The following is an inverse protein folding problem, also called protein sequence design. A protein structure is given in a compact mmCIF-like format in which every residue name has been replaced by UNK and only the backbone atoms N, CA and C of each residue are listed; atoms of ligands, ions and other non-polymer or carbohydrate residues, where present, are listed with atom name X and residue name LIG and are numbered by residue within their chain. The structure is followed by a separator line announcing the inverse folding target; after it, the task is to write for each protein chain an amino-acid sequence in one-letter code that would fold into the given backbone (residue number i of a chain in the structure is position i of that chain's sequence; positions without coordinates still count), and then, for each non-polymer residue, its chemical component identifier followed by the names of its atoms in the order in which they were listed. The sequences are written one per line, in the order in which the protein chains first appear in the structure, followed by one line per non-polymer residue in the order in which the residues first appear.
data_IF_244290926751
#
_entry.id   IF_244290926751
#
_cell.length_a   1.000
_cell.length_b   1.000
_cell.length_c   1.000
_cell.angle_alpha   90.00
_cell.angle_beta   90.00
_cell.angle_gamma   90.00
#
_symmetry.space_group_name_H-M   'P 1'
#
loop_
_entity.id
_entity.type
_entity.pdbx_description
1 polymer ?
#
# COMPACT_ATOMS: atom_id res chain seq x y z
N UNK A 1 -66.00 -32.60 8.17
CA UNK A 1 -65.18 -33.06 7.05
C UNK A 1 -64.23 -32.19 6.54
N UNK A 2 -63.08 -31.94 7.34
CA UNK A 2 -61.97 -32.35 6.73
C UNK A 2 -61.50 -31.89 5.54
N UNK A 3 -60.38 -30.67 5.77
CA UNK A 3 -59.46 -30.66 6.98
C UNK A 3 -58.01 -30.88 5.45
N UNK A 4 -57.17 -29.76 5.52
CA UNK A 4 -55.72 -29.91 5.49
C UNK A 4 -54.96 -28.54 4.98
N UNK A 5 -54.18 -27.97 5.74
CA UNK A 5 -53.50 -26.76 5.61
C UNK A 5 -52.36 -27.67 5.10
N UNK A 6 -52.00 -26.62 4.28
CA UNK A 6 -50.43 -26.64 3.44
C UNK A 6 -49.42 -25.60 4.35
N UNK A 7 -49.63 -26.05 5.36
CA UNK A 7 -48.13 -25.52 6.11
C UNK A 7 -47.41 -26.36 6.22
N UNK A 8 -45.77 -26.18 6.32
CA UNK A 8 -44.63 -27.44 6.23
C UNK A 8 -44.59 -27.92 5.00
N UNK A 9 -42.61 -27.77 4.76
CA UNK A 9 -42.08 -28.09 3.73
C UNK A 9 -41.09 -28.24 3.01
N UNK A 10 -40.17 -26.91 3.24
CA UNK A 10 -38.80 -27.14 3.20
C UNK A 10 -38.15 -26.07 3.83
N UNK A 11 -38.12 -26.26 5.20
CA UNK A 11 -36.95 -26.20 5.79
C UNK A 11 -35.78 -26.97 5.42
N UNK A 12 -35.04 -27.01 3.96
CA UNK A 12 -33.52 -27.41 4.31
C UNK A 12 -32.81 -26.85 3.09
N UNK A 13 -31.83 -26.32 2.95
CA UNK A 13 -30.66 -25.90 2.63
C UNK A 13 -30.93 -24.23 1.66
N UNK A 14 -30.17 -23.60 2.75
CA UNK A 14 -28.77 -22.91 3.12
C UNK A 14 -28.22 -22.77 1.67
N UNK A 15 -28.63 -21.82 1.22
CA UNK A 15 -27.41 -21.19 0.13
C UNK A 15 -26.39 -20.72 0.76
N UNK A 16 -25.61 -20.84 1.86
CA UNK A 16 -24.70 -20.89 3.04
C UNK A 16 -23.18 -21.29 1.33
N UNK A 17 -23.42 -20.55 0.97
CA UNK A 17 -21.68 -21.06 -0.28
C UNK A 17 -20.59 -19.46 0.35
N UNK A 18 -20.51 -19.08 1.51
CA UNK A 18 -19.65 -18.51 2.00
C UNK A 18 -18.58 -19.97 2.75
N UNK A 19 -18.04 -20.42 1.46
CA UNK A 19 -16.76 -21.56 1.46
C UNK A 19 -16.73 -22.08 0.04
N UNK A 20 -15.78 -20.86 0.18
CA UNK A 20 -14.39 -21.48 0.55
C UNK A 20 -12.77 -20.53 0.67
N UNK A 21 -12.84 -20.14 1.81
CA UNK A 21 -11.65 -19.90 2.14
C UNK A 21 -10.40 -21.01 2.08
N UNK A 22 -10.28 -21.42 1.06
CA UNK A 22 -9.29 -22.33 0.83
C UNK A 22 -7.79 -21.88 1.13
N UNK A 23 -7.45 -22.09 2.24
CA UNK A 23 -6.05 -21.29 2.67
C UNK A 23 -5.16 -22.20 1.06
N UNK A 24 -4.66 -21.24 0.63
CA UNK A 24 -3.76 -21.29 -0.77
C UNK A 24 -2.54 -22.26 -0.32
N UNK A 25 -2.42 -23.18 -0.89
CA UNK A 25 -0.95 -24.28 -0.12
C UNK A 25 0.43 -23.39 -0.39
N UNK A 26 1.31 -23.65 0.23
CA UNK A 26 2.08 -22.96 1.03
C UNK A 26 2.62 -22.19 -0.31
N UNK A 27 2.80 -22.98 -1.56
CA UNK A 27 3.60 -21.75 -2.67
C UNK A 27 2.36 -20.88 -3.04
N UNK A 28 1.24 -21.14 -3.10
CA UNK A 28 0.18 -20.00 -3.88
C UNK A 28 0.27 -18.95 -2.39
N UNK A 29 0.09 -19.03 -1.19
CA UNK A 29 0.97 -18.33 0.09
C UNK A 29 1.92 -17.59 -0.13
N UNK A 30 2.95 -17.93 -0.94
CA UNK A 30 4.34 -17.33 -1.00
C UNK A 30 4.16 -16.22 -2.24
N UNK A 31 3.18 -17.30 -3.17
CA UNK A 31 2.89 -16.01 -4.60
C UNK A 31 2.49 -14.78 -4.46
N UNK A 32 1.58 -14.98 -3.71
CA UNK A 32 0.33 -13.76 -2.98
C UNK A 32 1.21 -12.78 -2.29
N UNK A 33 1.64 -13.13 -1.58
CA UNK A 33 2.89 -12.81 -0.38
C UNK A 33 3.66 -12.01 -0.95
N UNK A 34 4.56 -12.52 -2.12
CA UNK A 34 5.23 -12.14 -3.38
C UNK A 34 4.66 -10.57 -3.58
N UNK A 35 3.78 -10.77 -4.43
CA UNK A 35 3.09 -9.95 -5.29
C UNK A 35 2.83 -8.78 -4.22
N UNK A 36 1.85 -9.41 -3.49
CA UNK A 36 1.66 -8.24 -2.28
C UNK A 36 2.90 -7.07 -2.23
N UNK A 37 3.72 -7.55 -1.89
CA UNK A 37 5.24 -7.18 -1.27
C UNK A 37 5.74 -6.18 -2.99
N UNK A 38 5.73 -6.60 -3.88
CA UNK A 38 6.33 -5.94 -5.26
C UNK A 38 5.01 -4.94 -4.94
N UNK A 39 3.87 -4.64 -5.30
CA UNK A 39 2.71 -3.71 -5.05
C UNK A 39 2.98 -2.80 -4.39
N UNK A 40 3.22 -2.93 -2.99
CA UNK A 40 3.49 -2.24 -2.28
C UNK A 40 5.04 -1.30 -1.66
N UNK A 41 5.70 -2.39 -2.33
CA UNK A 41 7.30 -1.45 -2.67
C UNK A 41 7.17 -0.52 -4.52
N UNK A 42 6.52 -0.87 -5.02
CA UNK A 42 6.18 -0.21 -6.16
C UNK A 42 5.54 1.00 -6.28
N UNK A 43 4.95 0.99 -5.45
CA UNK A 43 3.85 2.31 -4.64
C UNK A 43 4.87 3.11 -4.26
N UNK A 44 5.47 2.42 -2.76
CA UNK A 44 6.21 3.47 -2.51
C UNK A 44 7.31 4.11 -3.13
N UNK A 45 7.99 3.74 -4.05
CA UNK A 45 8.95 3.91 -4.95
C UNK A 45 8.71 5.72 -5.69
N UNK A 46 7.78 5.70 -5.91
CA UNK A 46 6.99 6.79 -6.76
C UNK A 46 6.65 7.86 -5.92
N UNK A 47 7.00 7.83 -4.85
CA UNK A 47 6.49 8.89 -3.51
C UNK A 47 7.85 9.46 -3.62
N UNK A 48 8.83 10.06 -4.71
CA UNK A 48 9.89 10.95 -4.39
C UNK A 48 9.55 12.03 -4.51
N UNK A 49 9.32 12.87 -3.53
CA UNK A 49 9.27 14.22 -3.35
C UNK A 49 9.83 14.91 -3.71
N UNK A 50 9.64 15.95 -4.91
CA UNK A 50 10.68 17.17 -5.33
C UNK A 50 11.47 17.76 -3.86
N UNK A 51 12.77 17.36 -4.15
CA UNK A 51 13.55 17.96 -3.05
C UNK A 51 13.65 19.47 -3.61
N UNK A 52 13.34 20.31 -2.73
CA UNK A 52 13.89 21.68 -3.23
C UNK A 52 15.17 22.01 -2.76
N UNK A 53 15.99 22.12 -3.82
CA UNK A 53 17.39 22.46 -3.69
C UNK A 53 17.15 23.82 -3.41
N UNK A 54 17.71 24.16 -2.08
CA UNK A 54 17.40 25.54 -1.12
C UNK A 54 19.49 25.75 -1.50
N UNK A 55 19.10 26.58 -2.47
CA UNK A 55 20.75 27.53 -2.37
C UNK A 55 20.77 28.30 -1.05
N UNK A 56 21.87 26.93 -0.75
CA UNK A 56 22.35 27.49 0.88
C UNK A 56 22.53 28.89 1.31
N UNK A 57 22.36 29.63 1.66
CA UNK A 57 23.13 31.06 1.89
C UNK A 57 24.17 31.84 1.05
N UNK A 58 24.13 31.26 0.11
CA UNK A 58 24.64 32.31 -1.33
C UNK A 58 24.43 33.41 -0.81
N UNK A 59 25.08 34.39 -1.44
CA UNK A 59 24.96 36.37 -1.73
C UNK A 59 24.17 36.45 -3.14
N UNK A 60 23.61 37.31 -3.66
CA UNK A 60 23.47 37.88 -4.88
C UNK A 60 24.02 37.21 -5.74
N UNK A 61 25.32 36.47 -5.93
CA UNK A 61 26.44 36.62 -6.96
C UNK A 61 26.72 35.24 -6.80
N UNK A 62 25.96 34.01 -5.62
CA UNK A 62 26.30 33.00 -5.90
C UNK A 62 27.87 32.52 -5.11
N UNK A 63 28.04 33.46 -3.71
CA UNK A 63 29.17 32.94 -2.71
C UNK A 63 28.61 32.99 -1.74
N UNK A 64 29.52 32.31 -0.56
CA UNK A 64 29.09 32.17 0.61
C UNK A 64 30.20 31.62 1.42
N UNK A 65 30.73 32.50 2.44
CA UNK A 65 31.88 32.72 3.47
C UNK A 65 31.54 31.32 4.48
N UNK A 66 32.35 30.96 4.93
CA UNK A 66 32.35 29.80 5.61
C UNK A 66 32.64 30.47 7.16
N UNK A 67 32.01 30.74 8.23
CA UNK A 67 32.25 31.08 9.15
C UNK A 67 33.38 30.69 10.15
N UNK A 68 33.36 29.13 10.26
CA UNK A 68 34.10 28.61 10.67
C UNK A 68 35.32 28.05 10.64
N UNK A 69 35.80 28.76 9.21
CA UNK A 69 37.26 28.97 8.63
C UNK A 69 37.67 29.85 8.24
N UNK A 70 36.71 30.91 7.94
CA UNK A 70 36.95 32.14 7.43
C UNK A 70 36.67 31.66 5.24
N UNK A 71 36.57 30.64 5.25
CA UNK A 71 36.87 30.53 3.36
C UNK A 71 35.52 30.90 2.84
N UNK A 72 36.04 31.95 1.70
CA UNK A 72 35.07 32.37 0.51
C UNK A 72 35.01 31.85 -0.72
N UNK A 73 33.78 30.71 -0.72
CA UNK A 73 33.69 29.81 -1.98
C UNK A 73 32.53 30.80 -2.68
N UNK A 74 32.75 30.65 -3.99
CA UNK A 74 32.02 31.11 -5.23
C UNK A 74 31.46 29.84 -5.69
N UNK A 75 30.41 29.68 -5.99
CA UNK A 75 29.70 28.55 -7.00
C UNK A 75 29.65 29.41 -8.41
#
# INVERSE_FOLDING_TARGET
MGGASNSLGNSARRGELTRTHLLPSGLEMKIAIAIAILVVWSTFSLSVSAASAHSGGTDSNGCHTNHKTGDYHCH
#
